data_IF_916447395430
#
_entry.id   IF_916447395430
#
_cell.length_a   1.000
_cell.length_b   1.000
_cell.length_c   1.000
_cell.angle_alpha   90.00
_cell.angle_beta   90.00
_cell.angle_gamma   90.00
#
_symmetry.space_group_name_H-M   'P 1'
#
loop_
_entity.id
_entity.type
_entity.pdbx_description
1 polymer ?
#
# COMPACT_ATOMS: atom_id res chain seq x y z
N UNK A 1 -1.70 -13.16 -7.79
CA UNK A 1 -0.92 -13.14 -6.81
C UNK A 1 -1.21 -12.53 -5.38
N UNK A 2 -0.94 -12.42 -4.34
CA UNK A 2 -1.59 -12.45 -3.04
C UNK A 2 -0.83 -11.96 -2.27
N UNK A 3 -1.59 -10.98 -1.17
CA UNK A 3 -0.66 -10.43 -0.39
C UNK A 3 -0.11 -11.11 0.96
N UNK A 4 1.08 -10.89 1.18
CA UNK A 4 1.83 -11.99 2.26
C UNK A 4 0.81 -11.94 3.88
N UNK A 5 0.61 -10.63 3.97
CA UNK A 5 -0.84 -10.59 4.94
C UNK A 5 -1.84 -11.35 5.05
N UNK A 6 -2.15 -11.44 3.84
CA UNK A 6 -3.30 -12.70 3.89
C UNK A 6 -3.23 -14.12 4.41
N UNK A 7 -1.85 -14.20 3.76
CA UNK A 7 -1.38 -15.66 4.13
C UNK A 7 -1.16 -16.08 5.70
N UNK A 8 -0.41 -14.64 5.83
CA UNK A 8 -0.37 -14.95 7.19
C UNK A 8 -0.93 -14.89 8.47
N UNK A 9 -2.29 -14.23 7.81
CA UNK A 9 -3.64 -14.34 8.74
C UNK A 9 -4.77 -14.48 7.68
N UNK A 10 -4.79 -15.67 8.20
CA UNK A 10 -5.89 -16.23 7.13
C UNK A 10 -7.15 -16.11 7.22
N UNK A 11 -7.60 -15.97 8.44
CA UNK A 11 -8.83 -15.73 9.25
C UNK A 11 -9.16 -14.12 8.68
N UNK A 12 -10.27 -14.02 7.75
CA UNK A 12 -10.49 -12.67 7.43
C UNK A 12 -11.28 -12.17 8.88
N UNK A 13 -12.21 -12.59 9.59
CA UNK A 13 -12.55 -12.08 10.84
C UNK A 13 -11.25 -11.57 11.31
N UNK A 14 -10.20 -12.06 11.42
CA UNK A 14 -9.36 -11.65 12.23
C UNK A 14 -8.48 -10.16 11.58
N UNK A 15 -8.54 -10.21 10.25
CA UNK A 15 -8.36 -8.77 9.66
C UNK A 15 -9.19 -7.79 9.68
N UNK A 16 -10.15 -7.93 9.48
CA UNK A 16 -11.32 -7.31 9.54
C UNK A 16 -11.54 -6.41 11.02
N UNK A 17 -11.41 -7.52 11.93
CA UNK A 17 -11.42 -7.10 13.60
C UNK A 17 -9.86 -5.81 13.58
N UNK A 18 -9.05 -6.22 12.92
CA UNK A 18 -7.39 -5.13 12.84
C UNK A 18 -7.89 -4.20 12.64
N UNK A 19 -8.15 -3.94 11.21
CA UNK A 19 -8.65 -2.95 10.70
C UNK A 19 -9.75 -1.92 11.23
N UNK A 20 -10.56 -2.67 11.65
CA UNK A 20 -11.87 -1.85 12.49
C UNK A 20 -11.19 -1.38 13.67
N UNK A 21 -10.40 -1.56 14.63
CA UNK A 21 -10.03 -1.29 15.23
C UNK A 21 -9.36 -0.10 15.20
N UNK A 22 -8.06 -0.19 14.07
CA UNK A 22 -7.40 0.55 13.68
C UNK A 22 -8.39 1.88 13.37
N UNK A 23 -9.24 1.60 12.02
CA UNK A 23 -10.14 3.04 12.25
C UNK A 23 -10.85 3.73 13.58
N UNK A 24 -11.12 3.07 14.43
CA UNK A 24 -11.78 3.15 15.81
C UNK A 24 -11.07 4.17 16.60
N UNK A 25 -9.94 3.75 16.22
CA UNK A 25 -8.48 3.85 17.25
C UNK A 25 -7.93 5.74 16.50
N UNK A 26 -8.09 5.69 15.05
CA UNK A 26 -7.42 6.66 14.11
C UNK A 26 -8.88 7.31 13.04
N UNK A 27 -10.09 7.76 13.23
CA UNK A 27 -11.51 7.38 12.36
C UNK A 27 -10.68 8.67 11.04
N UNK A 28 -9.54 9.56 11.14
CA UNK A 28 -9.36 10.02 10.31
C UNK A 28 -7.83 9.85 9.45
N UNK A 29 -7.66 8.79 9.62
CA UNK A 29 -6.77 7.93 8.88
C UNK A 29 -7.03 6.68 8.41
N UNK A 30 -6.32 6.05 7.08
CA UNK A 30 -6.70 4.76 6.43
C UNK A 30 -5.69 3.73 6.82
N UNK A 31 -6.56 2.73 7.30
CA UNK A 31 -5.40 1.61 7.74
C UNK A 31 -4.99 0.76 5.83
N UNK A 32 -3.85 0.57 5.73
CA UNK A 32 -3.11 -0.27 4.09
C UNK A 32 -2.04 -1.08 4.70
N UNK A 33 -1.98 -2.05 3.80
CA UNK A 33 -1.32 -2.96 4.03
C UNK A 33 -0.38 -2.54 2.85
N UNK A 34 0.81 -2.01 2.80
CA UNK A 34 1.78 -2.08 1.63
C UNK A 34 3.00 -3.17 1.50
N UNK A 35 3.07 -3.81 0.28
CA UNK A 35 4.17 -4.92 0.38
C UNK A 35 4.77 -4.70 -1.18
N UNK A 36 6.08 -5.34 -1.31
CA UNK A 36 6.96 -5.40 -2.81
C UNK A 36 5.96 -6.42 -3.26
N UNK A 37 5.93 -6.14 -4.64
CA UNK A 37 5.66 -7.05 -5.74
C UNK A 37 6.57 -7.98 -5.66
N UNK A 38 5.76 -8.95 -5.43
CA UNK A 38 6.70 -10.20 -5.87
C UNK A 38 7.91 -10.44 -6.55
N UNK A 39 7.89 -10.07 -7.19
CA UNK A 39 8.82 -10.31 -8.92
C UNK A 39 9.61 -8.96 -8.85
N UNK A 40 9.46 -7.84 -8.33
CA UNK A 40 10.54 -7.02 -8.12
C UNK A 40 11.74 -7.16 -7.10
N UNK A 41 12.55 -6.92 -7.51
CA UNK A 41 14.18 -6.73 -6.90
C UNK A 41 14.42 -5.52 -6.48
N UNK A 42 13.35 -4.73 -5.62
CA UNK A 42 13.44 -3.92 -4.74
C UNK A 42 13.70 -4.17 -3.92
N UNK A 43 13.88 -3.84 -2.74
CA UNK A 43 14.15 -3.65 -1.50
C UNK A 43 12.46 -3.98 -0.63
N UNK A 44 13.14 -4.76 0.20
CA UNK A 44 11.22 -5.01 1.21
C UNK A 44 11.36 -3.78 2.24
N UNK A 45 10.36 -3.57 2.32
CA UNK A 45 10.01 -2.37 3.60
C UNK A 45 9.56 -3.40 4.80
N UNK A 46 10.40 -2.99 5.83
CA UNK A 46 10.64 -3.97 7.16
C UNK A 46 9.02 -3.56 7.95
N UNK A 47 8.13 -2.54 7.74
CA UNK A 47 7.13 -2.50 8.43
C UNK A 47 5.92 -2.37 7.10
N UNK A 48 5.19 -2.95 6.52
CA UNK A 48 4.34 -3.26 6.14
C UNK A 48 2.70 -2.74 6.07
N UNK A 49 2.15 -2.62 7.19
CA UNK A 49 0.88 -2.46 7.71
C UNK A 49 1.09 -0.38 8.50
N UNK A 50 0.18 0.44 8.01
CA UNK A 50 0.46 1.36 7.59
C UNK A 50 -0.98 2.19 8.08
N UNK A 51 -1.05 3.22 8.78
CA UNK A 51 -2.25 4.27 9.08
C UNK A 51 -2.08 5.53 8.17
N UNK A 52 -2.69 6.42 7.44
CA UNK A 52 -2.23 6.95 6.47
C UNK A 52 -3.57 8.07 6.40
N UNK A 53 -3.39 9.41 7.01
CA UNK A 53 -4.38 10.24 7.00
C UNK A 53 -4.65 10.51 5.77
N UNK A 54 -6.65 10.51 5.58
CA UNK A 54 -7.22 10.53 4.60
C UNK A 54 -6.62 11.44 3.74
N UNK A 55 -6.34 12.52 3.82
CA UNK A 55 -6.58 13.74 2.57
C UNK A 55 -4.65 13.61 2.34
N UNK A 56 -4.10 12.25 2.72
CA UNK A 56 -2.43 12.36 2.09
C UNK A 56 -2.81 11.74 0.53
N UNK A 57 -2.08 12.44 -0.55
CA UNK A 57 -1.77 12.09 -1.33
C UNK A 57 -1.08 11.44 -2.70
N UNK A 58 -0.94 10.48 -3.48
CA UNK A 58 -0.50 9.39 -3.78
C UNK A 58 0.96 10.04 -3.95
N UNK A 59 1.55 11.20 -3.91
CA UNK A 59 2.54 12.03 -4.41
C UNK A 59 3.02 11.79 -2.84
N UNK A 60 2.45 12.47 -2.25
CA UNK A 60 3.16 12.37 -0.47
C UNK A 60 3.19 10.80 -0.15
N UNK A 61 2.47 9.93 0.05
CA UNK A 61 2.43 8.87 0.36
C UNK A 61 4.27 7.98 -0.27
N UNK A 62 4.10 8.38 -1.76
CA UNK A 62 5.66 7.75 -2.74
C UNK A 62 7.15 8.34 -2.09
N UNK A 63 7.06 10.03 -1.96
CA UNK A 63 8.02 10.53 -1.04
C UNK A 63 8.29 10.06 -0.03
N UNK A 64 7.32 9.44 0.88
CA UNK A 64 7.44 8.79 2.39
C UNK A 64 7.91 7.86 2.07
N UNK A 65 7.83 6.96 0.99
CA UNK A 65 8.18 5.34 0.67
C UNK A 65 9.46 5.21 0.28
N UNK A 66 9.74 6.44 -0.47
CA UNK A 66 10.81 6.45 -1.27
C UNK A 66 12.11 6.64 0.13
N UNK A 67 11.60 7.55 0.81
CA UNK A 67 12.22 7.42 1.74
C UNK A 67 12.69 6.76 2.90
N UNK A 68 11.80 5.83 2.92
CA UNK A 68 12.15 4.26 3.79
C UNK A 68 12.43 3.20 2.99
N UNK A 69 12.74 3.17 1.66
CA UNK A 69 13.29 1.93 0.87
C UNK A 69 14.81 2.59 0.26
N UNK A 70 15.04 4.09 0.81
CA UNK A 70 16.41 4.53 0.67
C UNK A 70 16.72 4.33 -0.92
N UNK A 71 15.62 4.91 -1.82
CA UNK A 71 15.74 4.74 -3.14
C UNK A 71 16.55 6.06 -3.69
N UNK A 72 16.57 5.44 -4.72
CA UNK A 72 17.89 6.83 -5.48
C UNK A 72 16.93 7.76 -5.89
N UNK A 73 17.16 9.12 -6.43
CA UNK A 73 16.43 9.97 -7.24
C UNK A 73 16.02 9.36 -8.85
N UNK A 74 16.92 8.59 -9.11
CA UNK A 74 16.39 8.32 -10.15
C UNK A 74 15.75 6.95 -10.90
N UNK A 75 15.49 6.60 -9.53
CA UNK A 75 14.61 4.85 -9.46
C UNK A 75 13.06 5.59 -9.43
N UNK A 76 12.59 4.80 -10.65
CA UNK A 76 11.05 5.08 -10.12
C UNK A 76 10.11 4.07 -9.89
N UNK A 77 9.31 3.62 -9.15
CA UNK A 77 8.60 2.71 -8.69
C UNK A 77 7.17 3.27 -8.95
N UNK A 78 6.24 2.44 -8.72
CA UNK A 78 4.78 1.99 -9.08
C UNK A 78 3.78 2.11 -7.88
N UNK A 79 2.80 2.54 -7.75
CA UNK A 79 1.72 1.58 -6.27
C UNK A 79 0.32 1.54 -7.41
N UNK A 80 0.33 0.63 -6.91
CA UNK A 80 -0.89 -0.50 -7.27
C UNK A 80 -1.93 -1.31 -6.56
N UNK A 81 -2.99 -0.57 -6.25
CA UNK A 81 -3.88 -0.39 -5.65
C UNK A 81 -4.77 -2.28 -5.71
N UNK A 82 -5.19 -2.65 -4.99
CA UNK A 82 -5.27 -4.59 -5.07
C UNK A 82 -4.14 -5.24 -6.10
N UNK A 83 -3.11 -4.84 -6.07
CA UNK A 83 -1.74 -5.32 -7.09
C UNK A 83 -2.22 -4.94 -8.30
N UNK A 84 -3.17 -4.23 -8.53
CA UNK A 84 -3.61 -4.06 -10.12
C UNK A 84 -4.08 -2.87 -10.36
N UNK A 85 -4.17 -1.93 -10.08
CA UNK A 85 -4.50 -0.76 -10.71
C UNK A 85 -3.72 0.14 -9.83
N UNK A 86 -3.09 1.15 -11.05
CA UNK A 86 -2.29 1.98 -10.79
C UNK A 86 -2.73 3.25 -10.25
N UNK A 87 -2.49 3.55 -8.81
CA UNK A 87 -2.82 4.87 -7.99
C UNK A 87 -1.47 6.19 -8.90
N UNK A 88 -1.78 7.31 -8.82
CA UNK A 88 -0.79 7.77 -9.08
C UNK A 88 -0.94 9.60 -8.56
N UNK A 89 0.00 10.38 -8.13
CA UNK A 89 -0.70 11.99 -8.39
C UNK A 89 -0.90 12.68 -6.89
N UNK A 90 -1.94 13.23 -7.40
CA UNK A 90 -2.74 14.33 -6.31
C UNK A 90 -4.11 13.55 -6.04
N UNK A 91 -4.34 12.29 -6.49
CA UNK A 91 -5.51 11.57 -6.22
C UNK A 91 -5.33 11.30 -4.21
N UNK A 92 -6.35 11.33 -3.87
CA UNK A 92 -6.32 11.15 -2.21
C UNK A 92 -6.83 10.10 -2.00
N UNK A 93 -6.05 9.50 -0.74
CA UNK A 93 -6.08 8.07 -0.33
C UNK A 93 -7.80 7.65 0.26
N UNK A 94 -8.30 8.86 0.60
CA UNK A 94 -10.05 8.88 1.05
C UNK A 94 -10.48 8.08 -0.48
N UNK A 95 -10.30 8.72 -1.66
CA UNK A 95 -11.15 8.54 -2.80
C UNK A 95 -10.38 7.01 -3.23
N UNK A 96 -9.17 6.73 -2.48
CA UNK A 96 -8.20 5.30 -3.27
C UNK A 96 -9.35 4.59 -2.49
N UNK A 97 -9.60 4.79 -0.92
CA UNK A 97 -9.83 3.66 -0.20
C UNK A 97 -11.30 3.26 0.23
N UNK A 98 -12.27 4.18 -0.64
CA UNK A 98 -13.83 3.94 -0.91
C UNK A 98 -13.56 3.37 -2.79
N UNK A 99 -13.00 3.14 -3.44
CA UNK A 99 -13.41 2.22 -4.50
C UNK A 99 -12.32 1.00 -4.34
N UNK A 100 -11.16 1.10 -3.79
CA UNK A 100 -10.06 0.02 -4.22
C UNK A 100 -9.97 -1.30 -2.53
N UNK A 101 -10.50 -0.69 -1.11
CA UNK A 101 -10.34 -1.05 0.00
C UNK A 101 -10.91 -2.71 -0.06
N UNK A 102 -10.77 -3.20 0.40
CA UNK A 102 -11.27 -4.43 0.63
C UNK A 102 -12.24 -4.61 0.64
N UNK A 103 -13.50 -5.11 0.45
CA UNK A 103 -14.82 -4.47 1.54
C UNK A 103 -14.99 -5.75 2.46
N UNK A 104 -14.21 -6.67 2.46
CA UNK A 104 -14.13 -8.16 3.72
C UNK A 104 -13.42 -7.71 4.70
N UNK A 105 -12.32 -7.18 4.38
CA UNK A 105 -11.55 -6.85 6.02
C UNK A 105 -11.20 -5.51 6.10
N UNK A 106 -11.66 -4.63 5.29
CA UNK A 106 -11.40 -3.32 5.79
C UNK A 106 -10.39 -2.71 5.12
N UNK A 107 -9.40 -3.17 5.09
CA UNK A 107 -7.93 -2.98 4.34
C UNK A 107 -8.00 -2.65 2.86
N UNK A 108 -6.88 -1.67 2.76
CA UNK A 108 -6.36 -0.96 1.91
C UNK A 108 -4.89 -1.62 1.34
N UNK A 109 -5.12 -2.95 0.01
CA UNK A 109 -4.09 -3.38 -0.65
C UNK A 109 -2.90 -2.63 -1.74
N UNK A 110 -2.25 -2.68 -1.71
CA UNK A 110 -1.10 -1.80 -2.35
C UNK A 110 0.23 -2.89 -2.46
N UNK A 111 0.48 -2.69 -3.34
CA UNK A 111 2.01 -3.26 -4.34
C UNK A 111 2.96 -2.50 -4.17
N UNK A 112 4.10 -1.74 -3.90
CA UNK A 112 4.61 -1.03 -4.90
C UNK A 112 5.53 -2.20 -5.90
N UNK A 113 6.07 -1.58 -6.67
CA UNK A 113 6.57 -1.75 -7.98
C UNK A 113 7.76 -1.40 -8.61
N UNK A 114 8.41 -1.63 -8.82
CA UNK A 114 10.07 -0.92 -9.44
C UNK A 114 9.68 -1.17 -10.72
N UNK A 115 9.83 0.55 -11.40
CA UNK A 115 9.78 0.47 -12.80
C UNK A 115 10.80 -0.29 -13.72
N UNK A 116 11.00 -1.47 -14.06
CA UNK A 116 12.14 -2.24 -14.65
C UNK A 116 11.49 -2.32 -15.94
N UNK A 117 10.98 -1.43 -16.38
CA UNK A 117 10.71 -1.61 -17.93
C UNK A 117 11.81 -1.01 -18.93
N UNK A 118 12.68 -0.71 -18.44
CA UNK A 118 14.01 -0.57 -19.43
C UNK A 118 14.98 -1.13 -18.03
N UNK A 119 14.68 -1.15 -17.17
CA UNK A 119 15.79 -2.35 -15.96
C UNK A 119 15.88 -2.93 -16.50
N UNK A 120 14.77 -3.78 -17.02
CA UNK A 120 15.43 -5.28 -17.60
C UNK A 120 16.45 -5.61 -18.47
N UNK A 121 16.97 -4.24 -19.02
CA UNK A 121 18.13 -4.40 -19.51
C UNK A 121 19.53 -3.61 -18.59
#
# INVERSE_FOLDING_TARGET
>A
MQFRFKKEIKDVNIRKRLSEDLIKKYPDKIPIIIEKDPYSKIKDLEKTKYIIPKDFTVSHFSILLRNKLELKSERSFFLLAKGKYAIVGETRFDDIYERYADKSDGFLYIFYVQDTFWGGT
#
